data_IF_081727158274
#
_entry.id   IF_081727158274
#
_cell.length_a   1.000
_cell.length_b   1.000
_cell.length_c   1.000
_cell.angle_alpha   90.00
_cell.angle_beta   90.00
_cell.angle_gamma   90.00
#
_symmetry.space_group_name_H-M   'P 1'
#
loop_
_entity.id
_entity.type
_entity.pdbx_description
1 polymer ?
#
# COMPACT_ATOMS: atom_id res chain seq x y z
N UNK A 1 -0.72 30.20 -5.94
CA UNK A 1 -1.33 28.59 -5.13
C UNK A 1 -0.53 28.48 -6.20
N UNK A 2 0.31 27.01 -6.31
CA UNK A 2 1.09 26.22 -7.24
C UNK A 2 0.11 25.60 -7.93
N UNK A 3 -0.69 25.60 -8.66
CA UNK A 3 -1.71 25.07 -9.77
C UNK A 3 -1.07 24.51 -11.00
N UNK A 4 -0.09 24.52 -11.44
CA UNK A 4 0.46 23.56 -12.37
C UNK A 4 2.06 22.63 -11.93
N UNK A 5 1.62 23.05 -10.55
CA UNK A 5 2.91 21.79 -9.72
C UNK A 5 2.48 19.48 -10.28
N UNK A 6 3.60 19.43 -11.39
CA UNK A 6 3.23 18.17 -11.25
C UNK A 6 4.13 17.46 -10.59
N UNK A 7 5.57 17.79 -9.53
CA UNK A 7 6.01 16.96 -8.92
C UNK A 7 6.18 17.48 -7.86
N UNK A 8 6.09 16.74 -6.26
CA UNK A 8 6.82 17.21 -5.18
C UNK A 8 7.83 15.88 -5.06
N UNK A 9 8.43 16.76 -4.86
CA UNK A 9 9.52 15.72 -4.31
C UNK A 9 10.34 15.94 -3.28
N UNK A 10 9.86 14.69 -1.75
CA UNK A 10 10.90 14.87 -0.58
C UNK A 10 11.36 13.82 0.25
N UNK A 11 11.77 13.33 -0.92
CA UNK A 11 12.63 12.11 -0.60
C UNK A 11 13.84 12.46 0.14
N UNK A 12 14.59 13.39 0.69
CA UNK A 12 15.31 13.69 1.47
C UNK A 12 14.94 14.63 2.31
N UNK A 13 13.78 14.77 2.42
CA UNK A 13 13.41 15.41 3.72
C UNK A 13 13.14 14.52 4.70
N UNK A 14 13.51 14.55 5.88
CA UNK A 14 13.20 14.44 6.90
C UNK A 14 11.96 15.03 7.80
N UNK A 15 11.11 14.77 7.00
CA UNK A 15 9.58 15.48 7.36
C UNK A 15 8.95 14.15 7.97
N UNK A 16 8.60 14.64 9.67
CA UNK A 16 8.57 13.85 10.58
C UNK A 16 6.93 13.54 11.46
N UNK A 17 6.18 14.89 10.97
CA UNK A 17 5.28 15.38 11.12
C UNK A 17 3.75 15.13 9.54
N UNK A 18 3.09 15.08 10.25
CA UNK A 18 1.72 14.49 9.16
C UNK A 18 1.90 15.61 7.80
N UNK A 19 1.26 14.62 6.87
CA UNK A 19 0.79 15.64 5.67
C UNK A 19 0.01 16.61 5.92
N UNK A 20 -0.17 18.09 5.40
CA UNK A 20 -1.02 18.92 5.48
C UNK A 20 -1.98 18.64 4.28
N UNK A 21 -3.10 18.73 4.85
CA UNK A 21 -4.38 18.51 3.54
C UNK A 21 -4.62 19.16 2.51
N UNK A 22 -3.66 20.34 2.76
CA UNK A 22 -3.51 21.54 1.52
C UNK A 22 -2.75 20.71 0.30
N UNK A 23 -2.46 20.14 0.62
CA UNK A 23 -1.79 18.76 -0.35
C UNK A 23 -3.05 18.69 -1.35
N UNK A 24 -3.83 18.59 -1.02
CA UNK A 24 -4.63 17.83 -1.72
C UNK A 24 -5.66 19.28 -3.00
N UNK A 25 -5.21 20.13 -2.56
CA UNK A 25 -5.52 21.33 -3.63
C UNK A 25 -4.48 21.30 -4.74
N UNK A 26 -3.68 20.77 -4.84
CA UNK A 26 -2.30 20.22 -5.85
C UNK A 26 -3.09 19.08 -7.48
N UNK A 27 -4.22 19.71 -7.65
CA UNK A 27 -4.61 19.04 -8.69
C UNK A 27 -4.11 18.21 -9.65
N UNK A 28 -2.80 18.90 -10.35
CA UNK A 28 -2.28 18.81 -11.23
C UNK A 28 -0.85 17.75 -11.47
N UNK A 29 -1.08 17.48 -9.71
CA UNK A 29 0.04 16.43 -9.16
C UNK A 29 0.32 15.23 -9.39
N UNK A 30 1.03 14.63 -9.88
CA UNK A 30 1.37 13.43 -11.11
C UNK A 30 2.26 12.58 -10.05
N UNK A 31 3.16 13.20 -9.72
CA UNK A 31 4.46 12.68 -8.93
C UNK A 31 4.66 12.98 -7.42
N UNK A 32 4.11 12.63 -6.52
CA UNK A 32 4.47 12.99 -5.21
C UNK A 32 5.44 12.01 -4.50
N UNK A 33 6.47 12.67 -4.33
CA UNK A 33 7.49 11.02 -3.74
C UNK A 33 7.99 11.70 -2.42
N UNK A 34 8.61 10.97 -1.65
CA UNK A 34 8.71 10.77 -0.36
C UNK A 34 8.94 9.67 0.49
N UNK A 35 9.98 9.82 1.37
CA UNK A 35 9.90 8.53 2.58
C UNK A 35 8.93 8.08 3.08
N UNK A 36 8.67 7.66 4.10
CA UNK A 36 7.65 6.46 5.08
C UNK A 36 6.58 7.61 5.66
N UNK A 37 5.36 8.31 4.92
CA UNK A 37 4.63 9.07 5.36
C UNK A 37 3.15 8.57 5.78
N UNK A 38 3.04 9.39 6.56
CA UNK A 38 1.60 9.25 7.20
C UNK A 38 0.46 10.32 6.52
N UNK A 39 -0.30 9.44 5.84
CA UNK A 39 -1.39 9.95 5.01
C UNK A 39 -3.28 10.42 5.28
N UNK A 40 -2.94 9.76 7.21
CA UNK A 40 -4.21 9.50 7.41
C UNK A 40 -4.92 10.68 7.14
N UNK A 41 -4.43 12.20 7.45
CA UNK A 41 -4.96 13.68 7.16
C UNK A 41 -5.29 14.00 5.54
N UNK A 42 -4.88 13.08 4.60
CA UNK A 42 -5.61 12.95 3.56
C UNK A 42 -6.62 12.53 3.01
N UNK A 43 -7.23 11.80 4.26
CA UNK A 43 -8.48 11.06 4.27
C UNK A 43 -9.51 11.62 3.52
N UNK A 44 -9.74 12.72 3.16
CA UNK A 44 -11.13 13.81 2.76
C UNK A 44 -10.50 14.41 1.25
N UNK A 45 -9.62 14.53 1.17
CA UNK A 45 -8.99 14.67 -0.20
C UNK A 45 -8.20 14.19 -1.43
N UNK A 46 -7.83 13.25 -1.05
CA UNK A 46 -6.22 12.52 -1.60
C UNK A 46 -6.87 12.00 -3.06
N UNK A 47 -8.26 11.24 -2.70
CA UNK A 47 -9.37 10.98 -3.73
C UNK A 47 -9.28 11.99 -5.01
N UNK A 48 -9.74 13.31 -4.80
CA UNK A 48 -9.52 14.37 -5.83
C UNK A 48 -8.42 14.50 -6.38
N UNK A 49 -7.11 14.20 -6.31
CA UNK A 49 -6.14 13.63 -6.72
C UNK A 49 -5.80 12.67 -8.15
N UNK A 50 -6.55 12.86 -8.77
CA UNK A 50 -6.83 11.68 -9.94
C UNK A 50 -5.61 11.76 -10.67
N UNK A 51 -4.53 12.64 -10.97
CA UNK A 51 -3.67 13.00 -11.77
C UNK A 51 -2.45 12.20 -11.20
N UNK A 52 -3.07 12.03 -9.99
CA UNK A 52 -1.69 11.30 -9.28
C UNK A 52 -0.90 9.67 -9.94
N UNK A 53 0.53 9.45 -10.28
CA UNK A 53 0.52 7.99 -10.79
C UNK A 53 1.61 7.81 -9.32
N UNK A 54 2.04 8.46 -9.04
CA UNK A 54 3.48 7.94 -7.69
C UNK A 54 3.21 8.62 -6.36
N UNK A 55 3.14 7.81 -5.53
CA UNK A 55 2.62 8.61 -3.91
C UNK A 55 3.91 7.90 -2.95
N UNK A 56 4.19 8.37 -2.25
CA UNK A 56 5.09 7.94 -1.06
C UNK A 56 4.51 6.74 -0.46
N UNK A 57 5.76 6.02 0.42
CA UNK A 57 5.12 4.53 0.83
C UNK A 57 4.04 5.09 2.10
N UNK A 58 3.20 4.49 2.15
CA UNK A 58 2.31 5.05 2.99
C UNK A 58 1.87 3.88 4.27
N UNK A 59 2.15 4.88 5.58
CA UNK A 59 2.22 3.82 6.99
C UNK A 59 0.85 3.91 7.12
N UNK A 60 0.28 2.87 7.84
CA UNK A 60 -1.02 2.19 8.22
C UNK A 60 -0.71 1.41 9.49
N UNK A 61 0.19 1.71 10.15
CA UNK A 61 0.11 1.66 11.53
C UNK A 61 -0.35 2.30 12.77
N UNK A 62 -0.47 2.08 13.89
CA UNK A 62 -0.86 2.51 14.78
C UNK A 62 -0.04 3.51 15.58
N UNK A 63 0.26 4.47 15.66
CA UNK A 63 0.74 5.60 16.54
C UNK A 63 2.07 5.31 17.13
N UNK A 64 3.12 5.63 16.48
CA UNK A 64 4.45 5.50 17.06
C UNK A 64 4.29 7.19 18.17
N UNK A 65 3.17 7.70 18.61
CA UNK A 65 3.16 8.33 19.83
C UNK A 65 1.74 8.00 20.55
N UNK A 66 0.94 7.19 20.50
CA UNK A 66 0.09 7.23 21.32
C UNK A 66 -1.02 8.30 21.89
N UNK A 67 -1.39 9.13 20.94
CA UNK A 67 -2.14 10.26 20.98
C UNK A 67 -3.26 9.82 20.55
N UNK A 68 -3.86 8.89 19.70
CA UNK A 68 -4.84 8.81 19.26
C UNK A 68 -5.70 7.47 20.04
N UNK A 69 -7.17 7.51 20.37
CA UNK A 69 -7.76 6.15 20.69
C UNK A 69 -7.69 4.61 19.15
N UNK A 70 -7.57 3.79 18.98
CA UNK A 70 -7.57 2.39 18.27
C UNK A 70 -8.70 3.03 17.15
N UNK A 71 -9.64 2.93 18.18
CA UNK A 71 -10.64 3.16 17.29
C UNK A 71 -10.99 4.22 15.80
N UNK A 72 -10.96 5.51 16.43
CA UNK A 72 -10.96 6.51 15.45
C UNK A 72 -9.34 6.06 14.37
N UNK A 73 -8.64 5.68 14.50
CA UNK A 73 -7.58 5.80 13.41
C UNK A 73 -7.90 4.40 12.53
N UNK A 74 -8.05 3.66 12.77
CA UNK A 74 -8.88 1.95 12.27
C UNK A 74 -10.31 3.14 11.43
N UNK A 75 -10.68 4.13 11.80
CA UNK A 75 -12.27 4.64 10.82
C UNK A 75 -11.12 5.25 9.55
N UNK A 76 -10.33 6.30 10.15
CA UNK A 76 -9.88 6.93 9.19
C UNK A 76 -8.38 6.25 8.53
N UNK A 77 -8.27 4.93 8.55
CA UNK A 77 -7.28 4.22 7.64
C UNK A 77 -8.31 3.57 6.90
N UNK A 78 -9.35 3.53 7.38
CA UNK A 78 -10.46 2.74 6.12
C UNK A 78 -10.67 4.08 5.09
N UNK A 79 -11.14 5.17 5.93
CA UNK A 79 -11.56 6.46 4.87
C UNK A 79 -10.25 6.37 4.17
N UNK A 80 -9.25 6.47 4.15
CA UNK A 80 -8.02 6.41 3.42
C UNK A 80 -7.78 5.83 2.27
N UNK A 81 -8.44 4.71 2.86
CA UNK A 81 -8.17 3.36 1.80
C UNK A 81 -9.38 3.27 0.68
N UNK A 82 -10.25 4.21 1.06
CA UNK A 82 -11.56 4.39 -0.25
C UNK A 82 -10.95 5.67 -0.93
N UNK A 83 -10.58 6.45 -0.13
CA UNK A 83 -9.95 7.68 -1.45
C UNK A 83 -8.92 7.03 -2.07
N UNK A 84 -8.27 6.27 -1.59
CA UNK A 84 -6.85 5.58 -2.37
C UNK A 84 -7.90 5.10 -3.73
N UNK A 85 -9.18 4.56 -3.47
CA UNK A 85 -9.61 3.61 -4.77
C UNK A 85 -10.19 4.82 -6.32
N UNK A 86 -10.15 5.88 -5.44
CA UNK A 86 -10.23 7.05 -6.57
C UNK A 86 -9.10 7.35 -7.55
N UNK A 87 -7.64 6.93 -6.94
CA UNK A 87 -6.56 7.26 -7.79
C UNK A 87 -5.87 6.13 -8.77
N UNK A 88 -6.91 6.19 -10.45
CA UNK A 88 -7.09 5.22 -11.11
C UNK A 88 -6.18 5.31 -12.02
N UNK A 89 -5.13 6.15 -12.10
CA UNK A 89 -3.71 6.72 -12.70
C UNK A 89 -2.39 6.16 -12.25
N UNK A 90 -2.78 5.84 -10.94
CA UNK A 90 -1.58 5.30 -9.49
C UNK A 90 -1.25 3.65 -10.30
N UNK A 91 0.33 4.10 -10.76
CA UNK A 91 1.33 3.54 -10.93
C UNK A 91 2.08 1.97 -9.91
N UNK A 92 2.07 3.06 -9.05
CA UNK A 92 3.18 2.73 -7.92
C UNK A 92 2.55 3.21 -6.38
N UNK A 93 2.37 1.75 -5.64
CA UNK A 93 1.90 1.67 -4.12
C UNK A 93 2.58 0.60 -3.85
N UNK A 94 2.60 1.54 -2.51
CA UNK A 94 3.42 0.76 -0.99
C UNK A 94 2.75 1.38 -0.21
N UNK A 95 2.54 -0.04 0.21
CA UNK A 95 1.12 0.04 1.87
C UNK A 95 2.35 -0.87 3.06
N UNK A 96 3.03 0.37 4.08
CA UNK A 96 4.00 -0.52 5.18
C UNK A 96 3.02 -0.61 6.58
N UNK A 97 3.17 -1.13 7.16
CA UNK A 97 2.45 -1.92 8.25
C UNK A 97 1.13 -2.16 8.42
N UNK A 98 0.93 -3.51 7.24
CA UNK A 98 -0.69 -3.64 7.29
C UNK A 98 -1.23 -4.41 7.96
N UNK A 99 -2.34 -4.14 8.89
CA UNK A 99 -2.47 -5.28 9.76
C UNK A 99 -3.73 -5.69 9.14
N UNK A 100 -4.14 -7.30 9.52
CA UNK A 100 -5.00 -8.13 9.10
C UNK A 100 -6.70 -7.36 8.66
N UNK A 101 -6.12 -6.64 9.60
CA UNK A 101 -8.12 -6.07 9.55
C UNK A 101 -8.10 -5.30 8.43
N UNK A 102 -7.39 -4.86 7.88
CA UNK A 102 -6.88 -3.77 6.04
C UNK A 102 -7.04 -4.88 5.31
N UNK A 103 -7.23 -6.29 5.16
CA UNK A 103 -6.08 -7.31 3.87
C UNK A 103 -7.27 -7.25 3.19
N UNK A 104 -8.85 -7.01 3.30
CA UNK A 104 -10.19 -7.13 2.65
C UNK A 104 -10.29 -5.77 1.78
N UNK A 105 -9.88 -4.71 2.67
CA UNK A 105 -10.20 -3.58 1.94
C UNK A 105 -8.83 -2.97 1.02
N UNK A 106 -8.00 -3.79 1.08
CA UNK A 106 -6.92 -3.46 0.72
C UNK A 106 -7.08 -3.90 -0.65
N UNK A 107 -7.57 -5.51 -0.30
CA UNK A 107 -7.58 -6.19 -1.88
C UNK A 107 -8.70 -6.02 -3.02
N UNK A 108 -10.24 -4.84 -2.42
CA UNK A 108 -10.77 -4.43 -3.00
C UNK A 108 -10.68 -3.34 -3.98
N UNK A 109 -9.36 -2.07 -2.99
CA UNK A 109 -8.64 -1.42 -3.51
C UNK A 109 -7.74 -1.71 -4.99
N UNK A 110 -7.12 -3.08 -4.58
CA UNK A 110 -6.03 -3.16 -5.74
C UNK A 110 -6.73 -3.43 -6.93
N UNK A 111 -7.73 -4.76 -6.64
CA UNK A 111 -8.62 -4.99 -7.80
C UNK A 111 -9.28 -3.72 -8.95
N UNK A 112 -9.29 -2.54 -8.32
CA UNK A 112 -9.86 -0.95 -8.81
C UNK A 112 -9.01 -0.45 -9.76
N UNK A 113 -7.55 -0.54 -9.10
CA UNK A 113 -6.40 -0.25 -10.20
C UNK A 113 -5.77 -1.06 -11.05
N UNK A 114 -6.30 -0.65 -11.85
CA UNK A 114 -6.13 -1.31 -13.33
C UNK A 114 -4.87 -0.80 -14.06
N UNK A 115 -4.43 0.54 -13.63
CA UNK A 115 -2.57 0.70 -14.35
C UNK A 115 -1.76 0.73 -13.36
N UNK A 116 -2.25 -0.24 -12.14
CA UNK A 116 -0.89 -0.37 -11.34
C UNK A 116 0.27 -1.32 -11.61
N UNK A 117 1.56 -0.75 -11.97
CA UNK A 117 2.61 -1.24 -12.20
C UNK A 117 3.55 -2.05 -11.26
N UNK A 118 3.20 -1.27 -9.87
CA UNK A 118 3.92 -1.70 -8.27
C UNK A 118 3.39 -2.17 -6.93
N UNK A 119 3.07 -2.76 -7.04
CA UNK A 119 2.59 -3.08 -5.78
C UNK A 119 3.57 -3.67 -4.36
N UNK A 120 3.78 -2.94 -3.28
CA UNK A 120 4.74 -3.66 -2.13
C UNK A 120 3.55 -2.98 -0.66
N UNK A 121 3.51 -4.70 -0.15
CA UNK A 121 2.77 -4.70 1.28
C UNK A 121 3.55 -5.43 2.36
N UNK A 122 3.97 -4.17 3.28
CA UNK A 122 4.79 -4.94 4.60
C UNK A 122 4.00 -4.96 5.66
N UNK A 123 3.96 -6.05 6.64
CA UNK A 123 3.03 -6.10 7.70
C UNK A 123 4.02 -6.01 8.82
N UNK A 124 3.58 -5.72 10.14
CA UNK A 124 4.29 -5.76 11.20
C UNK A 124 4.98 -7.27 11.60
N UNK A 125 6.22 -6.97 11.78
CA UNK A 125 7.08 -7.98 11.99
C UNK A 125 6.84 -8.35 13.61
N UNK A 126 6.66 -9.23 14.22
CA UNK A 126 6.12 -9.50 15.74
C UNK A 126 7.49 -9.12 16.29
N UNK A 127 7.67 -8.30 17.49
CA UNK A 127 8.45 -7.85 18.49
C UNK A 127 8.92 -9.07 19.37
N UNK A 128 7.52 -9.56 19.61
CA UNK A 128 7.74 -11.02 20.49
C UNK A 128 6.79 -11.97 20.21
N UNK A 129 7.27 -13.38 21.01
CA UNK A 129 5.94 -13.92 20.95
C UNK A 129 4.57 -14.36 21.17
N UNK A 130 4.12 -12.97 22.55
CA UNK A 130 3.01 -12.81 22.40
C UNK A 130 2.18 -12.06 21.84
N UNK A 131 2.89 -11.29 20.56
CA UNK A 131 2.19 -10.49 19.97
C UNK A 131 1.93 -11.37 18.46
N UNK A 132 0.44 -11.56 18.13
CA UNK A 132 -0.29 -12.43 17.14
C UNK A 132 0.16 -11.59 16.07
N UNK A 133 0.89 -13.10 14.91
CA UNK A 133 1.08 -13.14 14.29
C UNK A 133 0.11 -12.27 12.88
N UNK A 134 0.74 -10.93 12.19
CA UNK A 134 -0.01 -10.83 11.35
C UNK A 134 0.30 -11.41 9.86
N UNK A 135 -0.89 -11.74 9.18
CA UNK A 135 -0.60 -12.69 7.61
C UNK A 135 -1.30 -11.54 6.74
N UNK A 136 -0.06 -11.68 5.52
CA UNK A 136 -1.36 -11.43 3.98
C UNK A 136 -1.82 -12.12 3.75
N UNK A 137 -2.98 -11.66 3.38
CA UNK A 137 -4.09 -12.68 2.73
C UNK A 137 -4.79 -11.87 1.48
N UNK A 138 -4.28 -11.36 0.69
CA UNK A 138 -4.88 -10.77 -0.23
C UNK A 138 -5.60 -11.57 -1.32
N UNK A 139 -7.23 -11.19 -1.93
CA UNK A 139 -8.15 -11.61 -2.55
C UNK A 139 -8.11 -10.93 -3.43
N UNK A 140 -7.15 -10.98 -4.59
CA UNK A 140 -7.07 -10.78 -5.87
C UNK A 140 -7.95 -11.91 -6.92
N UNK A 141 -9.20 -11.36 -7.44
CA UNK A 141 -9.49 -12.11 -8.06
C UNK A 141 -9.48 -11.54 -9.29
N UNK A 142 -9.59 -10.24 -9.83
CA UNK A 142 -8.78 -9.74 -10.91
C UNK A 142 -7.74 -8.84 -10.56
N UNK A 143 -6.37 -9.34 -10.63
CA UNK A 143 -5.13 -8.64 -9.97
C UNK A 143 -5.10 -7.90 -11.30
N UNK A 144 -4.46 -6.48 -10.96
CA UNK A 144 -3.72 -5.53 -11.79
C UNK A 144 -3.76 -5.60 -12.96
N UNK A 145 -4.16 -5.54 -14.63
CA UNK A 145 -2.27 -6.55 -15.71
C UNK A 145 -1.45 -5.62 -15.79
N UNK A 146 -1.75 -4.37 -15.41
CA UNK A 146 -0.33 -3.84 -15.41
C UNK A 146 1.34 -4.10 -14.61
N UNK A 147 0.83 -5.26 -13.72
CA UNK A 147 1.63 -5.38 -12.51
C UNK A 147 2.41 -6.27 -12.44
N UNK A 148 3.74 -5.40 -12.91
CA UNK A 148 5.06 -5.96 -13.28
C UNK A 148 5.89 -6.41 -12.00
N UNK A 149 5.60 -5.23 -10.88
CA UNK A 149 6.84 -5.51 -9.73
C UNK A 149 5.56 -6.19 -8.51
N UNK A 150 6.18 -7.15 -7.63
CA UNK A 150 5.06 -7.37 -6.19
C UNK A 150 6.09 -7.87 -5.41
N UNK A 151 5.52 -7.04 -4.49
CA UNK A 151 6.58 -7.03 -3.43
C UNK A 151 5.75 -7.74 -1.76
N UNK A 152 5.84 -9.02 -1.44
CA UNK A 152 4.95 -9.21 -0.07
C UNK A 152 6.34 -9.29 1.05
N UNK A 153 6.05 -8.15 2.28
CA UNK A 153 7.34 -8.06 3.31
C UNK A 153 6.28 -8.99 4.74
N UNK A 154 6.15 -9.81 4.58
CA UNK A 154 5.20 -10.49 5.44
C UNK A 154 4.98 -12.07 5.94
N UNK A 155 5.04 -12.15 6.48
CA UNK A 155 4.17 -14.27 6.76
C UNK A 155 3.05 -14.51 6.05
N UNK A 156 2.92 -15.38 5.34
CA UNK A 156 2.06 -16.00 4.29
C UNK A 156 1.43 -17.06 4.98
N UNK A 157 0.21 -17.66 4.63
CA UNK A 157 -0.08 -18.87 5.24
C UNK A 157 -0.40 -19.95 3.65
N UNK A 158 -0.26 -19.36 2.96
CA UNK A 158 -0.09 -20.21 1.53
C UNK A 158 0.15 -19.13 0.96
N UNK A 159 0.90 -19.55 -0.43
CA UNK A 159 1.35 -18.77 -1.70
C UNK A 159 0.11 -17.72 -2.25
N UNK A 160 0.14 -16.62 -2.92
CA UNK A 160 -0.90 -16.01 -3.39
C UNK A 160 -1.45 -16.55 -5.01
N UNK A 161 -1.75 -17.65 -5.07
CA UNK A 161 -2.46 -18.22 -6.22
C UNK A 161 -2.05 -16.98 -7.57
N UNK A 162 -3.17 -15.65 -7.30
CA UNK A 162 -3.04 -15.09 -7.79
C UNK A 162 -1.78 -14.39 -9.00
N UNK A 163 -1.00 -14.29 -7.96
CA UNK A 163 0.17 -14.27 -8.91
C UNK A 163 0.29 -14.60 -10.33
N UNK A 164 -0.11 -15.62 -10.16
CA UNK A 164 -0.11 -16.50 -11.57
C UNK A 164 -0.97 -16.53 -12.73
N UNK A 165 -1.61 -15.67 -12.31
CA UNK A 165 -2.91 -14.65 -13.56
C UNK A 165 -1.94 -13.16 -13.88
N UNK A 166 -0.77 -13.08 -13.11
CA UNK A 166 -0.07 -12.02 -13.60
C UNK A 166 0.61 -12.10 -14.66
N UNK A 167 0.25 -11.16 -15.85
CA UNK A 167 0.90 -11.48 -17.25
C UNK A 167 2.13 -10.90 -17.29
N UNK A 168 2.73 -9.97 -16.54
CA UNK A 168 4.06 -8.70 -16.84
C UNK A 168 4.81 -8.82 -15.58
N UNK A 169 4.68 -9.35 -15.11
CA UNK A 169 5.09 -10.05 -13.71
C UNK A 169 6.97 -9.58 -14.41
N UNK A 170 8.11 -8.72 -14.00
CA UNK A 170 9.15 -9.07 -14.00
C UNK A 170 9.58 -9.42 -12.77
N UNK A 171 9.19 -8.96 -11.59
CA UNK A 171 9.67 -9.14 -10.24
C UNK A 171 8.91 -9.41 -9.08
N UNK A 172 9.51 -10.45 -8.72
CA UNK A 172 8.76 -11.15 -7.20
C UNK A 172 9.16 -10.82 -6.64
N UNK A 173 9.39 -10.86 -4.99
CA UNK A 173 9.94 -10.48 -3.51
C UNK A 173 8.90 -11.27 -2.79
N UNK A 174 8.72 -11.99 -2.06
CA UNK A 174 7.69 -12.72 -1.06
C UNK A 174 9.11 -13.47 -0.13
N UNK A 175 8.23 -13.26 1.13
CA UNK A 175 8.68 -13.88 1.98
C UNK A 175 8.16 -14.99 2.74
N UNK A 176 9.04 -16.47 2.41
CA UNK A 176 8.67 -17.98 2.54
C UNK A 176 8.51 -17.74 4.02
N UNK A 177 7.85 -18.43 4.92
CA UNK A 177 8.19 -19.10 6.43
C UNK A 177 9.15 -20.16 6.25
N UNK A 178 8.49 -21.54 5.81
CA UNK A 178 8.59 -22.61 5.74
C UNK A 178 8.49 -23.51 4.25
N UNK A 179 9.30 -24.93 4.20
CA UNK A 179 9.50 -25.39 3.23
C UNK A 179 8.21 -25.79 2.73
N UNK A 180 6.85 -26.13 3.22
CA UNK A 180 6.04 -26.18 1.70
C UNK A 180 5.22 -24.77 1.57
N UNK A 181 5.36 -23.81 1.49
CA UNK A 181 5.09 -22.26 0.76
C UNK A 181 6.30 -22.14 -0.19
N UNK A 182 7.84 -22.89 0.34
CA UNK A 182 8.76 -22.94 -0.74
C UNK A 182 8.15 -24.23 -2.08
N UNK A 183 7.96 -24.81 -1.64
CA UNK A 183 7.29 -26.18 -2.08
C UNK A 183 6.29 -25.49 -3.34
N UNK A 184 5.05 -24.97 -2.76
CA UNK A 184 4.21 -24.55 -3.37
C UNK A 184 4.63 -23.41 -4.61
N UNK A 185 5.63 -22.53 -4.06
CA UNK A 185 5.92 -21.24 -4.61
C UNK A 185 6.62 -21.86 -5.93
N UNK A 186 7.52 -22.79 -5.81
CA UNK A 186 8.39 -23.73 -6.75
C UNK A 186 7.61 -24.24 -8.11
N UNK A 187 6.70 -24.94 -7.41
CA UNK A 187 5.37 -25.69 -8.22
C UNK A 187 4.55 -24.43 -9.57
N UNK A 188 4.37 -23.65 -8.49
CA UNK A 188 3.21 -22.52 -9.59
C UNK A 188 4.39 -21.72 -10.14
N UNK A 189 5.55 -21.70 -10.02
CA UNK A 189 6.56 -20.21 -11.04
C UNK A 189 7.32 -21.40 -12.02
N UNK A 190 6.73 -22.36 -12.53
CA UNK A 190 7.05 -23.12 -13.52
C UNK A 190 6.70 -22.48 -15.26
#
# INVERSE_FOLDING_TARGET
MLGNLETLDLADACYIDPIPQEICMLRKLRHFIGGHMDLIRLKDGIGGMTSLRTLPKVRLDQDLFGRRNGRERNFYIVELIQELVKLKQLRELVLLYVRDEYMSAISSLINEMQQLEKLQISTPRPVSTLEPDTFIDLDLNSPPPMLSIVKLDGRMLKFPEWILKLQNLTKLKVDLVDSKQMDDAMKLLK
#
